data_IF_376461942822
#
_entry.id   IF_376461942822
#
_cell.length_a   1.000
_cell.length_b   1.000
_cell.length_c   1.000
_cell.angle_alpha   90.00
_cell.angle_beta   90.00
_cell.angle_gamma   90.00
#
_symmetry.space_group_name_H-M   'P 1'
#
loop_
_entity.id
_entity.type
_entity.pdbx_description
1 polymer ?
#
# COMPACT_ATOMS: atom_id res chain seq x y z
N UNK A 1 -18.99 -6.83 -41.08
CA UNK A 1 -17.65 -6.95 -40.58
C UNK A 1 -18.13 -7.62 -39.19
N UNK A 2 -17.13 -8.46 -38.26
CA UNK A 2 -16.98 -9.41 -37.71
C UNK A 2 -15.85 -8.19 -36.74
N UNK A 3 -16.44 -7.44 -36.26
CA UNK A 3 -15.66 -6.89 -35.10
C UNK A 3 -15.03 -7.61 -33.85
N UNK A 4 -13.99 -7.14 -33.15
CA UNK A 4 -13.26 -7.80 -32.09
C UNK A 4 -14.39 -7.74 -30.42
N UNK A 5 -15.79 -6.61 -31.10
CA UNK A 5 -16.83 -6.80 -30.00
C UNK A 5 -17.64 -8.04 -30.13
N UNK A 6 -17.84 -8.86 -31.17
CA UNK A 6 -18.59 -10.31 -32.08
C UNK A 6 -17.84 -11.62 -31.30
N UNK A 7 -16.45 -10.70 -31.61
CA UNK A 7 -15.47 -12.22 -30.58
C UNK A 7 -16.02 -12.45 -29.42
N UNK A 8 -15.95 -11.58 -28.74
CA UNK A 8 -15.72 -11.03 -26.97
C UNK A 8 -17.37 -11.83 -26.82
N UNK A 9 -18.20 -11.36 -27.89
CA UNK A 9 -19.54 -11.55 -26.99
C UNK A 9 -19.76 -13.31 -27.90
N UNK A 10 -19.15 -14.14 -28.83
CA UNK A 10 -18.96 -15.51 -29.38
C UNK A 10 -18.26 -16.02 -27.89
N UNK A 11 -17.22 -15.54 -26.68
CA UNK A 11 -16.45 -16.21 -26.43
C UNK A 11 -17.65 -16.41 -24.88
N UNK A 12 -18.14 -15.59 -24.89
CA UNK A 12 -19.00 -15.16 -23.64
C UNK A 12 -20.59 -15.81 -23.75
N UNK A 13 -21.18 -16.42 -25.30
CA UNK A 13 -21.96 -17.23 -25.68
C UNK A 13 -21.57 -19.01 -24.50
N UNK A 14 -20.03 -19.21 -25.70
CA UNK A 14 -19.48 -19.89 -25.64
C UNK A 14 -19.52 -20.65 -24.35
N UNK A 15 -18.61 -20.43 -23.71
CA UNK A 15 -19.06 -20.39 -21.77
C UNK A 15 -19.64 -20.39 -21.32
N UNK A 16 -20.63 -19.99 -21.15
CA UNK A 16 -21.95 -20.00 -21.15
C UNK A 16 -22.93 -21.17 -21.24
N UNK A 17 -23.08 -21.39 -22.46
CA UNK A 17 -22.84 -22.50 -23.17
C UNK A 17 -22.26 -24.34 -22.34
N UNK A 18 -21.17 -23.75 -22.19
CA UNK A 18 -20.23 -24.65 -20.98
C UNK A 18 -20.84 -24.33 -19.39
N UNK A 19 -21.72 -24.04 -18.99
CA UNK A 19 -21.67 -23.67 -17.48
C UNK A 19 -20.96 -22.63 -17.09
N UNK A 20 -19.56 -22.12 -17.53
CA UNK A 20 -18.78 -21.10 -16.68
C UNK A 20 -19.01 -19.88 -16.42
N UNK A 21 -18.96 -19.34 -15.29
CA UNK A 21 -19.17 -17.81 -15.10
C UNK A 21 -18.49 -17.24 -15.84
N UNK A 22 -18.86 -15.70 -15.52
CA UNK A 22 -17.56 -14.75 -16.21
C UNK A 22 -17.56 -13.29 -15.98
N UNK A 23 -16.29 -12.69 -15.28
CA UNK A 23 -15.76 -11.46 -14.45
C UNK A 23 -15.03 -10.94 -15.99
N UNK A 24 -15.65 -9.78 -15.94
CA UNK A 24 -14.73 -8.86 -17.19
C UNK A 24 -14.85 -9.92 -18.30
N UNK A 25 -13.64 -10.25 -18.89
CA UNK A 25 -13.52 -11.00 -20.15
C UNK A 25 -12.84 -12.22 -19.76
N UNK A 26 -13.36 -12.77 -19.15
CA UNK A 26 -12.26 -14.06 -18.14
C UNK A 26 -13.41 -14.90 -17.83
N UNK A 27 -13.68 -16.15 -18.34
CA UNK A 27 -14.36 -16.93 -18.37
C UNK A 27 -13.93 -18.11 -17.39
N UNK A 28 -14.24 -19.19 -16.32
CA UNK A 28 -13.63 -18.89 -15.09
C UNK A 28 -15.34 -20.01 -14.78
N UNK A 29 -14.37 -21.18 -14.30
CA UNK A 29 -14.77 -22.57 -13.38
C UNK A 29 -14.28 -22.61 -11.68
N UNK A 30 -15.48 -22.79 -10.98
CA UNK A 30 -14.76 -22.76 -9.60
C UNK A 30 -15.33 -24.03 -9.19
N UNK A 31 -14.42 -25.26 -8.38
CA UNK A 31 -14.61 -26.49 -8.13
C UNK A 31 -14.47 -26.40 -6.54
N UNK A 32 -14.40 -27.78 -5.74
CA UNK A 32 -13.77 -27.41 -4.28
C UNK A 32 -12.57 -27.49 -3.75
N UNK A 33 -11.63 -27.25 -4.70
CA UNK A 33 -10.56 -26.67 -4.90
C UNK A 33 -9.97 -26.02 -5.19
N UNK A 34 -10.23 -25.73 -6.50
CA UNK A 34 -9.34 -25.26 -7.60
C UNK A 34 -10.35 -23.92 -7.96
N UNK A 35 -10.33 -22.94 -8.07
CA UNK A 35 -10.40 -21.41 -9.42
C UNK A 35 -9.43 -21.64 -10.77
N UNK A 36 -10.37 -22.07 -11.97
CA UNK A 36 -9.48 -21.80 -13.35
C UNK A 36 -10.33 -20.91 -14.01
N UNK A 37 -9.83 -20.19 -15.18
CA UNK A 37 -9.94 -19.37 -15.48
C UNK A 37 -9.21 -19.35 -17.24
N UNK A 38 -9.46 -19.69 -18.10
CA UNK A 38 -9.46 -18.85 -19.35
C UNK A 38 -9.92 -17.45 -20.09
N UNK A 39 -8.78 -16.62 -20.09
CA UNK A 39 -8.13 -15.18 -20.72
C UNK A 39 -8.22 -15.43 -22.15
N UNK A 40 -9.07 -15.01 -23.64
CA UNK A 40 -8.96 -14.51 -25.00
C UNK A 40 -8.79 -13.25 -24.97
N UNK A 41 -7.41 -13.13 -26.10
CA UNK A 41 -6.61 -12.08 -26.43
C UNK A 41 -6.95 -12.03 -27.92
N UNK A 42 -7.08 -10.78 -28.54
CA UNK A 42 -7.25 -11.07 -30.02
C UNK A 42 -6.25 -10.12 -30.75
N UNK A 43 -5.64 -10.60 -31.53
CA UNK A 43 -4.51 -9.74 -32.43
C UNK A 43 -4.87 -9.33 -33.85
N UNK A 44 -4.52 -8.13 -33.90
CA UNK A 44 -5.35 -7.63 -35.06
C UNK A 44 -3.95 -6.77 -35.72
N UNK A 45 -3.99 -6.59 -36.97
CA UNK A 45 -2.92 -6.18 -37.82
C UNK A 45 -3.59 -4.38 -37.93
N UNK A 46 -4.84 -3.89 -37.87
CA UNK A 46 -5.33 -2.61 -37.18
C UNK A 46 -5.91 -2.47 -36.19
N UNK A 47 -6.10 -1.63 -35.63
CA UNK A 47 -7.48 -1.37 -34.56
C UNK A 47 -8.72 -1.31 -35.50
N UNK A 48 -9.74 -1.82 -34.69
CA UNK A 48 -11.20 -1.81 -35.44
C UNK A 48 -11.14 -2.64 -36.53
N UNK A 49 -9.96 -3.87 -37.12
CA UNK A 49 -10.44 -4.48 -38.01
C UNK A 49 -10.47 -5.90 -37.49
N UNK A 50 -11.16 -6.98 -38.29
CA UNK A 50 -10.97 -8.55 -37.65
C UNK A 50 -9.99 -9.07 -37.29
N UNK A 51 -9.93 -9.71 -36.41
CA UNK A 51 -8.71 -10.33 -35.57
C UNK A 51 -8.12 -11.40 -37.04
N UNK A 52 -6.87 -11.19 -36.67
CA UNK A 52 -5.93 -12.26 -37.89
C UNK A 52 -5.45 -13.45 -36.70
N UNK A 53 -5.41 -13.38 -35.62
CA UNK A 53 -5.25 -14.66 -34.53
C UNK A 53 -6.11 -14.26 -33.22
N UNK A 54 -6.50 -15.55 -32.28
CA UNK A 54 -7.11 -15.37 -31.52
C UNK A 54 -6.02 -16.42 -30.20
N UNK A 55 -5.40 -15.74 -29.28
CA UNK A 55 -5.08 -16.22 -28.58
C UNK A 55 -5.89 -16.44 -27.46
N UNK A 56 -4.80 -17.58 -26.61
CA UNK A 56 -5.82 -17.61 -25.24
C UNK A 56 -4.32 -18.40 -24.18
N UNK A 57 -5.08 -17.89 -22.65
CA UNK A 57 -4.48 -18.03 -21.67
C UNK A 57 -4.97 -18.71 -20.95
N UNK A 58 -4.75 -20.37 -20.04
CA UNK A 58 -5.48 -21.06 -19.61
C UNK A 58 -4.78 -20.96 -17.58
N UNK A 59 -5.36 -20.43 -16.77
CA UNK A 59 -4.83 -20.16 -15.67
C UNK A 59 -5.76 -21.44 -14.75
N UNK A 60 -4.48 -21.78 -13.59
CA UNK A 60 -5.62 -22.35 -12.30
C UNK A 60 -4.81 -21.64 -11.14
N UNK A 61 -5.65 -21.86 -9.89
CA UNK A 61 -5.12 -21.76 -8.53
C UNK A 61 -5.51 -22.65 -7.49
N UNK A 62 -5.34 -23.46 -6.48
CA UNK A 62 -6.32 -23.35 -5.43
C UNK A 62 -6.78 -21.91 -4.83
N UNK A 63 -8.23 -22.64 -4.33
CA UNK A 63 -9.39 -21.57 -3.23
C UNK A 63 -8.64 -20.79 -2.41
N UNK A 64 -7.90 -21.93 -1.38
CA UNK A 64 -7.28 -21.62 -0.34
C UNK A 64 -5.97 -20.78 -0.30
N UNK A 65 -5.18 -20.76 -1.20
CA UNK A 65 -4.44 -19.74 -1.31
C UNK A 65 -5.15 -18.30 -0.81
N UNK A 66 -5.98 -17.44 -1.78
CA UNK A 66 -6.59 -16.25 -1.63
C UNK A 66 -7.01 -16.08 -0.32
N UNK A 67 -7.69 -17.52 0.34
CA UNK A 67 -8.02 -17.44 1.76
C UNK A 67 -7.10 -17.41 2.96
N UNK A 68 -6.10 -17.75 3.07
CA UNK A 68 -4.61 -17.29 3.43
C UNK A 68 -4.30 -16.76 2.82
N UNK A 69 -4.11 -15.72 1.97
CA UNK A 69 -3.51 -14.09 1.94
C UNK A 69 -5.11 -13.12 2.70
N UNK A 70 -6.52 -13.24 2.17
CA UNK A 70 -7.12 -12.72 2.98
C UNK A 70 -7.48 -12.64 4.39
N UNK A 71 -7.01 -14.00 5.15
CA UNK A 71 -7.20 -14.25 6.72
C UNK A 71 -5.64 -13.05 6.92
N UNK A 72 -4.44 -13.57 6.17
CA UNK A 72 -4.05 -12.70 7.03
C UNK A 72 -3.54 -11.50 6.46
N UNK A 73 -3.67 -10.75 5.48
CA UNK A 73 -3.52 -9.12 5.32
C UNK A 73 -5.02 -8.10 5.12
N UNK A 74 -5.63 -9.21 5.10
CA UNK A 74 -7.26 -8.34 5.56
C UNK A 74 -8.44 -8.88 6.46
N UNK A 75 -7.98 -9.56 7.50
CA UNK A 75 -8.69 -9.92 8.28
C UNK A 75 -10.39 -9.44 9.24
N UNK A 76 -9.94 -7.78 8.86
CA UNK A 76 -11.15 -7.23 9.38
C UNK A 76 -12.34 -7.27 8.49
N UNK A 77 -12.01 -7.24 6.89
CA UNK A 77 -12.84 -6.76 5.84
C UNK A 77 -13.46 -8.34 5.43
N UNK A 78 -15.00 -7.99 5.82
CA UNK A 78 -15.88 -8.89 5.65
C UNK A 78 -16.21 -8.82 4.02
N UNK A 79 -16.17 -9.84 3.72
CA UNK A 79 -16.48 -10.53 2.19
C UNK A 79 -17.71 -10.75 1.89
N UNK A 80 -18.75 -10.83 0.92
CA UNK A 80 -19.42 -11.79 0.41
C UNK A 80 -19.28 -12.45 -0.55
N UNK A 81 -20.18 -13.61 -0.63
CA UNK A 81 -19.98 -14.72 -1.56
C UNK A 81 -19.44 -14.05 -3.17
N UNK A 82 -19.99 -12.88 -3.34
CA UNK A 82 -19.88 -12.31 -4.68
C UNK A 82 -18.68 -11.72 -5.05
N UNK A 83 -18.10 -11.12 -4.12
CA UNK A 83 -17.10 -10.01 -3.87
C UNK A 83 -15.86 -11.18 -3.93
N UNK A 84 -15.91 -12.27 -3.27
CA UNK A 84 -14.82 -13.09 -3.10
C UNK A 84 -14.27 -13.90 -4.34
N UNK A 85 -15.22 -14.45 -4.91
CA UNK A 85 -15.24 -15.22 -6.64
C UNK A 85 -14.99 -13.83 -7.16
N UNK A 86 -15.13 -12.84 -7.21
CA UNK A 86 -14.71 -11.93 -8.05
C UNK A 86 -13.37 -11.83 -8.14
N UNK A 87 -12.88 -11.51 -6.78
CA UNK A 87 -11.69 -10.92 -6.42
C UNK A 87 -10.54 -12.12 -6.49
N UNK A 88 -11.22 -13.37 -7.07
CA UNK A 88 -10.05 -14.34 -7.49
C UNK A 88 -9.79 -14.32 -8.51
N UNK A 89 -10.18 -13.74 -9.22
CA UNK A 89 -10.56 -13.54 -10.84
C UNK A 89 -9.40 -11.70 -10.96
N UNK A 90 -10.26 -10.67 -10.83
CA UNK A 90 -9.75 -9.61 -11.01
C UNK A 90 -9.11 -9.11 -9.98
N UNK A 91 -9.08 -9.77 -8.40
CA UNK A 91 -8.86 -8.74 -7.42
C UNK A 91 -7.58 -7.88 -7.50
N UNK A 92 -7.27 -6.97 -7.02
CA UNK A 92 -5.89 -6.60 -6.56
C UNK A 92 -4.95 -7.21 -5.56
N UNK A 93 -5.75 -8.14 -5.03
CA UNK A 93 -5.43 -8.65 -3.43
C UNK A 93 -5.62 -10.07 -3.41
N UNK A 94 -4.99 -10.54 -4.50
CA UNK A 94 -4.86 -12.33 -4.79
C UNK A 94 -3.72 -13.10 -5.19
N UNK A 95 -3.65 -14.23 -4.84
CA UNK A 95 -2.14 -15.08 -5.23
C UNK A 95 -2.46 -14.73 -6.78
N UNK A 96 -1.17 -14.93 -7.32
CA UNK A 96 -1.30 -15.19 -9.10
C UNK A 96 -1.86 -16.82 -9.60
N UNK A 97 -2.65 -17.02 -10.10
CA UNK A 97 -2.83 -18.07 -10.60
C UNK A 97 -1.17 -18.70 -11.72
N UNK A 98 -1.16 -20.08 -11.75
CA UNK A 98 -0.43 -20.66 -12.42
C UNK A 98 -0.99 -20.46 -14.30
N UNK A 99 -0.24 -20.37 -15.16
CA UNK A 99 -0.69 -20.51 -16.04
C UNK A 99 0.00 -22.05 -16.82
N UNK A 100 -1.22 -22.69 -16.91
CA UNK A 100 -0.94 -24.07 -17.32
C UNK A 100 -1.28 -24.88 -18.72
N UNK A 101 -1.25 -23.89 -19.53
CA UNK A 101 -1.42 -23.55 -20.80
C UNK A 101 -1.72 -22.26 -21.79
N UNK A 102 -1.44 -22.06 -22.64
CA UNK A 102 -1.32 -20.96 -23.80
C UNK A 102 -1.88 -21.35 -25.13
N UNK A 103 -2.13 -21.15 -26.41
CA UNK A 103 -2.71 -21.47 -27.66
C UNK A 103 -2.98 -19.85 -28.42
N UNK A 104 -2.73 -20.49 -29.36
CA UNK A 104 -3.33 -19.19 -30.57
C UNK A 104 -3.50 -19.98 -31.60
N UNK A 105 -4.71 -19.34 -32.37
CA UNK A 105 -5.07 -19.79 -33.65
C UNK A 105 -5.34 -18.50 -34.64
N UNK A 106 -4.67 -18.77 -35.50
CA UNK A 106 -5.00 -17.55 -36.73
C UNK A 106 -6.30 -18.32 -37.55
N UNK A 107 -7.28 -17.07 -37.35
CA UNK A 107 -8.55 -16.71 -37.86
C UNK A 107 -8.68 -15.65 -38.91
N UNK A 108 -9.96 -16.01 -39.96
CA UNK A 108 -10.03 -15.22 -41.23
C UNK A 108 -11.76 -14.89 -41.29
N UNK A 109 -12.06 -14.23 -42.06
CA UNK A 109 -12.89 -13.35 -42.21
C UNK A 109 -14.61 -14.98 -42.32
N UNK A 110 -13.78 -16.05 -43.12
CA UNK A 110 -15.34 -17.11 -42.78
C UNK A 110 -15.12 -17.73 -41.80
N UNK A 111 -14.24 -17.52 -40.63
CA UNK A 111 -14.38 -18.52 -39.18
C UNK A 111 -15.63 -17.69 -39.07
N UNK A 112 -16.84 -18.94 -37.74
CA UNK A 112 -17.28 -18.53 -37.14
C UNK A 112 -17.13 -18.15 -36.08
N UNK A 113 -17.06 -17.08 -35.63
CA UNK A 113 -16.86 -16.97 -34.12
C UNK A 113 -16.99 -17.83 -32.76
N UNK A 114 -18.36 -18.34 -32.77
CA UNK A 114 -18.93 -19.01 -32.27
C UNK A 114 -18.68 -20.46 -32.37
N UNK A 115 -18.35 -20.91 -33.37
CA UNK A 115 -17.48 -22.67 -33.26
C UNK A 115 -16.25 -22.60 -32.75
N UNK A 116 -15.33 -21.27 -33.28
CA UNK A 116 -13.94 -21.18 -32.90
C UNK A 116 -13.86 -21.28 -31.32
N UNK A 117 -15.04 -20.24 -30.68
CA UNK A 117 -14.70 -20.24 -28.92
C UNK A 117 -15.18 -21.37 -28.73
N UNK A 118 -16.32 -21.84 -29.34
CA UNK A 118 -16.73 -23.46 -28.12
C UNK A 118 -15.49 -24.35 -28.30
N UNK A 119 -14.73 -24.39 -29.39
CA UNK A 119 -13.37 -25.52 -29.61
C UNK A 119 -12.58 -24.75 -28.59
N UNK A 120 -11.92 -23.82 -27.93
CA UNK A 120 -11.42 -23.21 -27.40
C UNK A 120 -11.75 -23.54 -25.77
N UNK A 121 -13.14 -23.45 -25.34
CA UNK A 121 -13.90 -23.60 -24.18
C UNK A 121 -13.47 -24.99 -23.85
N UNK A 122 -13.79 -26.05 -25.43
CA UNK A 122 -13.63 -27.32 -24.75
C UNK A 122 -12.44 -27.71 -24.77
N UNK A 123 -11.26 -27.16 -25.29
CA UNK A 123 -9.83 -27.69 -24.51
C UNK A 123 -9.71 -27.06 -23.55
N UNK A 124 -10.38 -26.18 -23.21
CA UNK A 124 -10.02 -25.58 -21.74
C UNK A 124 -10.03 -26.39 -20.91
N UNK A 125 -11.56 -26.97 -20.83
CA UNK A 125 -12.00 -28.00 -20.12
C UNK A 125 -11.42 -29.22 -19.94
N UNK A 126 -11.07 -29.62 -21.39
CA UNK A 126 -10.07 -30.56 -21.42
C UNK A 126 -8.73 -30.49 -20.24
N UNK A 127 -7.89 -29.73 -20.73
CA UNK A 127 -6.75 -29.05 -19.73
C UNK A 127 -7.30 -28.96 -18.25
N UNK A 128 -8.16 -28.30 -18.07
CA UNK A 128 -8.33 -28.35 -16.78
C UNK A 128 -8.64 -29.61 -15.86
N UNK A 129 -9.46 -30.12 -16.92
CA UNK A 129 -9.77 -32.15 -16.41
C UNK A 129 -8.37 -32.57 -16.12
N UNK A 130 -7.61 -33.00 -16.64
CA UNK A 130 -6.18 -33.22 -17.04
C UNK A 130 -5.25 -32.79 -15.99
N UNK A 131 -5.31 -31.54 -15.46
CA UNK A 131 -4.38 -30.99 -14.43
C UNK A 131 -5.40 -31.32 -13.20
N UNK A 132 -6.56 -31.39 -12.54
CA UNK A 132 -7.28 -31.43 -11.61
C UNK A 132 -6.93 -33.02 -10.98
N UNK A 133 -7.23 -33.94 -12.31
CA UNK A 133 -6.83 -35.36 -12.30
C UNK A 133 -5.51 -35.38 -11.69
N UNK A 134 -4.25 -34.83 -12.25
CA UNK A 134 -3.03 -34.93 -11.70
C UNK A 134 -2.64 -34.22 -10.45
N UNK A 135 -3.34 -32.99 -10.07
CA UNK A 135 -2.91 -32.58 -8.90
C UNK A 135 -4.45 -32.15 -8.24
N UNK A 136 -4.90 -33.44 -7.16
CA UNK A 136 -6.54 -33.30 -6.60
C UNK A 136 -6.55 -32.61 -5.52
N UNK A 137 -5.28 -32.42 -4.74
CA UNK A 137 -5.01 -31.20 -3.43
C UNK A 137 -4.56 -30.50 -4.04
N UNK A 138 -4.64 -29.74 -2.61
CA UNK A 138 -3.57 -27.92 -2.65
C UNK A 138 -1.88 -28.28 -2.58
N UNK A 139 -1.49 -29.43 -1.48
CA UNK A 139 -0.48 -30.11 -1.31
C UNK A 139 0.07 -30.67 -2.36
N UNK A 140 -0.70 -31.19 -3.28
CA UNK A 140 0.12 -31.59 -4.89
C UNK A 140 0.26 -30.21 -5.98
N UNK A 141 -0.47 -29.29 -5.56
CA UNK A 141 0.11 -28.09 -6.36
C UNK A 141 1.26 -27.01 -5.63
N UNK A 142 2.12 -27.82 -4.81
CA UNK A 142 3.66 -27.27 -4.26
C UNK A 142 4.09 -27.52 -5.09
N UNK A 143 4.12 -29.07 -6.32
CA UNK A 143 4.91 -29.44 -7.33
C UNK A 143 5.01 -28.89 -8.09
N UNK A 144 3.52 -28.14 -8.61
CA UNK A 144 3.32 -27.36 -9.75
C UNK A 144 3.84 -26.08 -9.48
N UNK A 145 4.36 -25.39 -8.95
CA UNK A 145 4.67 -24.35 -7.79
C UNK A 145 6.32 -24.34 -8.25
N UNK A 146 6.66 -25.38 -7.82
CA UNK A 146 8.25 -25.51 -8.36
C UNK A 146 8.65 -26.11 -9.70
N UNK A 147 7.25 -26.66 -10.43
CA UNK A 147 7.67 -27.00 -11.82
C UNK A 147 8.63 -25.34 -12.55
N UNK A 148 9.57 -25.92 -13.38
CA UNK A 148 9.98 -25.27 -14.23
C UNK A 148 9.76 -23.87 -14.76
N UNK A 149 9.93 -22.87 -15.50
CA UNK A 149 9.05 -21.66 -16.17
C UNK A 149 8.68 -20.52 -15.58
N UNK A 150 8.98 -20.29 -14.30
CA UNK A 150 9.03 -19.01 -13.72
C UNK A 150 10.53 -18.85 -12.68
N UNK A 151 10.57 -17.31 -12.98
CA UNK A 151 11.65 -17.27 -12.12
C UNK A 151 11.30 -17.23 -10.33
N UNK A 152 11.96 -18.31 -9.70
CA UNK A 152 11.82 -18.43 -8.39
C UNK A 152 12.03 -16.92 -7.10
N UNK A 153 12.91 -16.38 -7.58
CA UNK A 153 13.55 -14.87 -7.18
C UNK A 153 11.92 -13.81 -7.34
N UNK A 154 10.78 -14.02 -8.24
CA UNK A 154 10.11 -13.26 -8.11
C UNK A 154 9.15 -13.16 -7.19
N UNK A 155 8.14 -11.78 -6.76
CA UNK A 155 7.71 -11.74 -5.78
C UNK A 155 6.39 -12.51 -5.80
N UNK A 156 5.93 -13.10 -6.98
CA UNK A 156 4.67 -13.99 -7.56
C UNK A 156 4.80 -15.15 -6.73
N UNK A 157 6.04 -15.05 -7.25
CA UNK A 157 6.71 -16.66 -6.81
C UNK A 157 6.66 -17.43 -5.48
N UNK A 158 7.38 -16.46 -4.48
CA UNK A 158 7.13 -16.83 -3.32
C UNK A 158 6.22 -16.77 -2.34
N UNK A 159 5.10 -15.85 -2.53
CA UNK A 159 3.94 -15.48 -2.40
C UNK A 159 3.02 -16.88 -2.85
N UNK A 160 3.26 -17.19 -3.81
CA UNK A 160 2.40 -18.60 -4.44
C UNK A 160 2.78 -19.77 -3.44
N UNK A 161 4.46 -20.06 -3.26
CA UNK A 161 4.41 -20.76 -2.43
C UNK A 161 4.27 -20.83 -1.23
N UNK A 162 4.58 -19.63 -0.61
CA UNK A 162 4.33 -19.41 1.12
C UNK A 162 2.70 -19.31 1.29
N UNK A 163 1.97 -19.29 0.28
CA UNK A 163 0.18 -19.01 0.66
C UNK A 163 -0.15 -20.74 0.45
N UNK A 164 0.84 -21.27 -0.67
CA UNK A 164 0.47 -23.35 -0.52
C UNK A 164 1.33 -23.82 0.29
N UNK A 165 2.13 -23.32 1.20
CA UNK A 165 2.52 -24.03 2.06
C UNK A 165 1.67 -24.12 3.55
N UNK A 166 1.34 -23.33 3.67
CA UNK A 166 0.01 -22.52 4.63
C UNK A 166 -0.96 -23.43 4.22
N UNK A 167 -1.54 -23.29 3.02
CA UNK A 167 -2.64 -24.00 2.75
C UNK A 167 -2.83 -26.23 2.77
N UNK A 168 -1.89 -26.12 2.57
CA UNK A 168 -1.31 -27.16 2.59
C UNK A 168 -0.84 -27.72 4.28
N UNK A 169 -1.20 -26.71 5.32
CA UNK A 169 -0.79 -27.48 6.98
C UNK A 169 0.97 -27.17 7.17
N UNK A 170 1.78 -26.62 6.27
CA UNK A 170 2.80 -26.96 6.54
C UNK A 170 3.46 -25.46 6.87
N UNK A 171 2.71 -24.85 7.72
CA UNK A 171 2.81 -23.20 8.11
C UNK A 171 4.72 -23.23 8.63
N UNK A 172 5.33 -24.21 9.36
CA UNK A 172 6.36 -23.92 9.61
C UNK A 172 7.36 -23.90 8.56
N UNK A 173 7.35 -25.06 7.69
CA UNK A 173 7.82 -24.20 6.21
C UNK A 173 7.58 -22.97 5.86
N UNK A 174 6.37 -23.15 5.91
CA UNK A 174 6.28 -21.31 4.97
C UNK A 174 6.56 -20.13 5.79
N UNK A 175 6.90 -20.25 6.75
CA UNK A 175 7.59 -19.12 7.73
C UNK A 175 8.90 -18.77 7.73
N UNK A 176 9.77 -20.58 7.79
CA UNK A 176 11.05 -20.39 7.42
C UNK A 176 11.60 -19.40 5.68
N UNK A 177 10.67 -19.89 4.57
CA UNK A 177 11.03 -19.60 3.43
C UNK A 177 10.85 -18.45 3.68
N UNK A 178 9.46 -17.76 4.22
CA UNK A 178 8.77 -16.09 4.13
C UNK A 178 10.27 -15.42 4.95
N UNK A 179 10.30 -15.91 6.29
CA UNK A 179 11.84 -15.30 6.93
C UNK A 179 12.99 -15.12 6.09
N UNK A 180 13.80 -16.42 5.47
CA UNK A 180 14.45 -16.19 4.41
C UNK A 180 14.73 -15.41 3.85
N UNK A 181 13.41 -14.91 2.94
CA UNK A 181 13.33 -13.89 1.73
C UNK A 181 13.18 -12.57 2.22
N UNK A 182 12.35 -12.54 3.70
CA UNK A 182 12.49 -10.59 4.20
C UNK A 182 14.29 -10.48 4.61
N UNK A 183 15.26 -11.69 4.98
CA UNK A 183 16.63 -11.08 5.39
C UNK A 183 17.24 -11.10 4.10
N UNK A 184 17.19 -11.36 3.14
CA UNK A 184 17.61 -11.31 1.75
C UNK A 184 17.36 -9.78 1.33
N UNK A 185 16.30 -9.01 1.79
CA UNK A 185 15.60 -7.79 1.27
C UNK A 185 15.00 -8.08 0.57
N UNK A 186 14.40 -9.30 0.06
CA UNK A 186 13.12 -9.74 -1.23
C UNK A 186 11.41 -8.70 -0.15
N UNK A 187 10.80 -9.07 -1.00
CA UNK A 187 9.25 -8.29 -0.57
C UNK A 187 8.54 -9.10 -1.28
N UNK A 188 6.87 -9.21 -1.18
CA UNK A 188 5.77 -9.51 -1.61
C UNK A 188 5.19 -8.56 -3.14
N UNK A 189 4.33 -8.87 -3.35
CA UNK A 189 3.56 -8.33 -3.99
C UNK A 189 2.89 -7.00 -3.39
N UNK A 190 2.39 -7.28 -2.72
CA UNK A 190 1.36 -6.57 -2.05
C UNK A 190 2.25 -5.71 -0.30
N UNK A 191 2.02 -4.28 -0.46
CA UNK A 191 2.38 -3.82 0.95
C UNK A 191 1.41 -2.99 1.18
N UNK A 192 1.15 -2.48 2.81
CA UNK A 192 0.57 -1.68 2.86
C UNK A 192 1.51 -0.32 3.72
N UNK A 193 0.91 0.11 4.60
CA UNK A 193 2.22 1.79 4.71
C UNK A 193 2.75 1.05 6.26
N UNK A 194 2.21 -0.53 6.88
CA UNK A 194 2.46 -0.96 8.28
C UNK A 194 3.37 -1.97 8.00
N UNK A 195 2.88 -2.56 6.89
CA UNK A 195 3.99 -4.01 6.79
C UNK A 195 3.29 -4.50 5.43
N UNK A 196 4.80 -5.09 4.77
CA UNK A 196 4.96 -6.01 4.10
C UNK A 196 3.57 -7.56 4.05
N UNK A 197 3.31 -8.21 3.13
CA UNK A 197 2.26 -9.33 2.79
C UNK A 197 3.65 -10.49 3.59
N UNK A 198 4.55 -10.20 2.79
CA UNK A 198 5.60 -11.84 3.62
C UNK A 198 5.62 -11.08 4.67
N UNK A 199 5.72 -10.39 5.57
CA UNK A 199 5.89 -10.46 7.05
C UNK A 199 4.31 -11.16 7.93
N UNK A 200 3.36 -10.69 7.28
CA UNK A 200 2.22 -10.83 7.89
C UNK A 200 2.15 -12.79 7.06
N UNK A 201 1.86 -13.21 6.34
CA UNK A 201 2.29 -14.36 5.99
C UNK A 201 3.47 -15.33 6.72
N UNK A 202 3.94 -14.89 7.51
CA UNK A 202 5.20 -15.58 8.07
C UNK A 202 4.72 -16.04 9.23
N UNK A 203 4.27 -14.14 10.20
CA UNK A 203 2.99 -14.07 11.41
C UNK A 203 2.68 -15.60 11.13
N UNK A 204 1.60 -15.28 10.27
CA UNK A 204 0.52 -15.99 10.16
C UNK A 204 0.44 -17.33 9.90
N UNK A 205 1.84 -17.96 9.49
CA UNK A 205 1.92 -19.01 9.66
C UNK A 205 2.56 -19.99 10.23
N UNK A 206 3.43 -18.86 11.56
CA UNK A 206 3.49 -18.95 13.33
C UNK A 206 2.30 -19.67 13.88
N UNK A 207 1.03 -19.43 13.64
CA UNK A 207 -0.52 -19.39 14.28
C UNK A 207 -0.60 -18.25 14.61
N UNK A 208 -1.65 -18.54 15.48
CA UNK A 208 -2.66 -17.31 16.16
C UNK A 208 -1.65 -16.42 17.42
N UNK A 209 -0.55 -17.57 18.35
CA UNK A 209 -0.25 -15.91 19.05
C UNK A 209 1.06 -14.87 18.39
N UNK A 210 1.80 -15.57 17.70
CA UNK A 210 2.67 -15.43 16.71
C UNK A 210 2.18 -14.19 15.30
N UNK A 211 0.85 -14.36 15.15
CA UNK A 211 0.18 -13.26 14.03
C UNK A 211 -0.62 -12.41 14.94
N UNK A 212 -1.62 -12.29 16.13
CA UNK A 212 -1.34 -11.21 17.19
C UNK A 212 -0.86 -10.56 17.86
N UNK A 213 0.40 -11.51 18.19
CA UNK A 213 1.49 -10.83 18.39
C UNK A 213 2.24 -9.47 17.80
N UNK A 214 2.66 -10.04 16.71
CA UNK A 214 2.32 -9.17 15.02
C UNK A 214 1.76 -8.58 14.91
N UNK A 215 0.53 -8.59 14.73
CA UNK A 215 -0.52 -7.70 14.52
C UNK A 215 -0.69 -6.33 15.74
N UNK A 216 -0.13 -6.66 16.97
CA UNK A 216 -0.19 -5.76 18.01
C UNK A 216 1.31 -4.48 17.45
N UNK A 217 2.05 -5.21 17.25
CA UNK A 217 3.45 -4.95 17.17
C UNK A 217 3.43 -3.78 15.87
N UNK A 218 1.81 -3.65 14.54
CA UNK A 218 1.82 -2.55 13.64
C UNK A 218 0.50 -1.93 14.07
N UNK A 219 0.50 -1.60 15.26
CA UNK A 219 -0.25 -0.92 16.07
C UNK A 219 0.21 1.07 15.41
N UNK A 220 -0.12 1.47 15.04
CA UNK A 220 0.35 3.37 14.58
C UNK A 220 0.92 3.82 15.65
N UNK A 221 1.72 4.42 15.39
CA UNK A 221 2.63 5.16 16.34
C UNK A 221 2.95 6.73 15.91
N UNK A 222 2.57 7.00 14.67
CA UNK A 222 2.23 8.17 13.70
C UNK A 222 1.43 8.11 13.09
N UNK A 223 1.01 9.12 12.98
CA UNK A 223 0.04 9.54 11.55
C UNK A 223 0.81 10.53 10.37
N UNK A 224 1.28 10.82 9.67
CA UNK A 224 1.53 11.43 8.20
C UNK A 224 0.63 12.19 7.76
N UNK A 225 0.62 13.69 7.37
CA UNK A 225 -0.41 14.25 6.65
C UNK A 225 0.54 15.26 5.60
N UNK A 226 0.09 15.10 4.05
CA UNK A 226 0.78 16.20 3.23
C UNK A 226 -0.38 16.88 3.08
N UNK A 227 0.18 18.19 3.12
CA UNK A 227 -0.82 19.55 2.67
C UNK A 227 -0.54 20.09 1.30
N UNK A 228 -1.55 19.80 0.47
CA UNK A 228 -1.25 20.36 -0.83
C UNK A 228 -2.74 21.09 -1.66
N UNK A 229 -2.51 21.97 -2.57
CA UNK A 229 -3.73 22.54 -2.91
C UNK A 229 -4.76 21.67 -3.93
N UNK A 230 -3.84 20.90 -4.53
CA UNK A 230 -4.43 20.04 -6.20
C UNK A 230 -5.44 18.72 -5.70
N UNK A 231 -5.45 18.59 -4.06
CA UNK A 231 -6.08 17.50 -3.61
C UNK A 231 -6.21 17.43 -2.01
N UNK A 232 -7.19 17.00 -1.23
CA UNK A 232 -7.46 16.86 -0.12
C UNK A 232 -6.25 16.03 0.36
N UNK A 233 -5.99 16.86 2.02
CA UNK A 233 -5.07 16.19 2.47
C UNK A 233 -5.59 14.71 3.20
N UNK A 234 -4.56 13.47 2.88
CA UNK A 234 -5.12 12.55 3.87
C UNK A 234 -3.82 11.76 4.57
N UNK A 235 -4.86 10.85 5.98
CA UNK A 235 -3.25 10.70 7.07
C UNK A 235 -2.94 9.47 6.67
N UNK A 236 -2.14 9.35 6.93
CA UNK A 236 -1.09 8.08 6.90
C UNK A 236 -0.75 7.30 8.07
N UNK A 237 -1.03 6.27 8.33
CA UNK A 237 -0.77 6.03 10.01
C UNK A 237 0.52 4.90 9.62
N UNK A 238 1.77 5.38 10.33
CA UNK A 238 2.99 4.83 10.25
C UNK A 238 3.13 4.13 11.23
N UNK A 239 3.72 2.97 11.72
CA UNK A 239 4.50 2.40 12.68
C UNK A 239 5.88 2.40 13.18
N UNK A 240 6.52 3.20 14.06
CA UNK A 240 7.66 3.39 14.23
C UNK A 240 8.57 2.25 13.68
N UNK A 241 9.85 2.50 13.21
CA UNK A 241 10.91 1.30 12.93
C UNK A 241 10.05 0.94 11.41
N UNK A 242 9.03 1.75 11.10
CA UNK A 242 8.70 0.69 9.97
C UNK A 242 8.30 1.32 8.59
N UNK A 243 8.58 2.81 8.85
CA UNK A 243 8.36 3.65 7.61
C UNK A 243 9.58 3.34 6.74
N UNK A 244 8.65 2.98 5.10
CA UNK A 244 9.68 2.73 4.05
C UNK A 244 9.76 3.73 3.32
N UNK A 245 8.57 5.07 3.54
CA UNK A 245 9.11 6.08 2.92
C UNK A 245 10.08 7.36 2.96
N UNK A 246 10.28 8.02 2.48
CA UNK A 246 11.36 8.89 2.75
C UNK A 246 11.35 10.42 2.42
N UNK A 247 11.07 10.61 4.00
CA UNK A 247 11.21 12.56 4.30
C UNK A 247 11.93 13.37 3.40
N UNK A 248 12.80 12.94 2.97
CA UNK A 248 13.87 13.82 2.20
C UNK A 248 13.62 13.93 0.93
N UNK A 249 12.68 12.74 0.48
CA UNK A 249 12.12 12.73 -1.05
C UNK A 249 10.62 13.40 -1.04
N UNK A 250 10.10 13.19 0.72
CA UNK A 250 8.86 14.18 0.38
C UNK A 250 9.13 15.71 0.50
N UNK A 251 9.84 15.86 1.28
CA UNK A 251 10.12 17.31 1.50
C UNK A 251 10.92 17.94 0.41
N UNK A 252 11.55 17.37 -0.78
CA UNK A 252 12.17 17.64 -1.96
C UNK A 252 11.10 17.96 -2.91
N UNK A 253 9.54 18.01 -2.47
CA UNK A 253 8.79 18.11 -3.18
C UNK A 253 7.64 19.43 -3.34
N UNK A 254 8.82 20.05 -2.22
CA UNK A 254 7.98 21.06 -1.63
C UNK A 254 8.46 22.62 -2.52
N UNK A 255 7.05 22.98 -3.18
CA UNK A 255 7.41 23.92 -4.29
C UNK A 255 6.83 25.12 -3.87
N UNK A 256 6.39 25.35 -2.38
CA UNK A 256 5.69 26.70 -1.35
C UNK A 256 4.14 27.08 -2.25
N UNK A 257 3.93 26.26 -3.10
CA UNK A 257 2.15 26.47 -3.44
C UNK A 257 1.46 25.36 -3.95
N UNK A 258 2.15 24.33 -4.59
CA UNK A 258 1.08 22.89 -4.48
C UNK A 258 1.12 22.11 -3.66
N UNK A 259 2.34 21.63 -3.26
CA UNK A 259 3.21 20.77 -2.14
C UNK A 259 3.58 21.12 -1.35
N UNK A 260 3.39 21.96 0.13
CA UNK A 260 3.66 22.82 0.56
C UNK A 260 3.94 23.01 2.27
N UNK A 261 3.63 21.76 2.27
CA UNK A 261 3.98 21.60 4.27
C UNK A 261 3.46 19.47 4.38
N UNK A 262 3.67 19.35 5.50
CA UNK A 262 4.09 18.37 6.27
C UNK A 262 3.92 18.38 7.82
N UNK A 263 2.81 17.11 7.80
CA UNK A 263 2.41 16.71 9.49
C UNK A 263 3.05 15.57 9.78
N UNK A 264 3.57 15.48 10.58
CA UNK A 264 4.17 14.50 11.20
C UNK A 264 3.42 14.12 12.80
N UNK A 265 2.23 13.78 13.22
CA UNK A 265 1.96 13.60 14.33
C UNK A 265 2.01 12.70 15.33
N UNK A 266 2.03 12.51 16.65
CA UNK A 266 2.29 10.72 17.16
C UNK A 266 0.86 10.47 17.61
N UNK A 267 0.81 9.54 17.23
CA UNK A 267 -0.58 9.34 18.00
C UNK A 267 -0.86 8.70 19.62
N UNK A 268 -1.79 9.00 20.14
CA UNK A 268 -1.77 8.94 21.46
C UNK A 268 -1.50 7.26 21.89
N UNK A 269 -1.55 6.96 22.97
CA UNK A 269 -1.94 5.36 23.36
C UNK A 269 -3.27 5.15 22.92
N UNK A 270 -3.06 3.69 22.43
CA UNK A 270 -4.27 3.14 21.89
C UNK A 270 -5.23 3.41 22.58
N UNK A 271 -6.78 3.65 22.33
CA UNK A 271 -8.11 3.93 23.58
C UNK A 271 -7.39 5.10 23.93
N UNK A 272 -7.05 5.75 24.05
CA UNK A 272 -6.90 7.61 25.55
C UNK A 272 -7.87 8.19 24.22
N UNK A 273 -7.81 9.00 25.17
CA UNK A 273 -9.14 10.26 25.35
C UNK A 273 -8.11 11.33 24.08
N UNK A 274 -8.71 12.28 23.63
CA UNK A 274 -8.24 13.61 22.78
C UNK A 274 -7.62 14.65 23.87
N UNK A 275 -6.29 14.45 24.73
CA UNK A 275 -5.41 15.30 25.35
C UNK A 275 -5.03 16.35 24.78
N UNK A 276 -4.91 17.75 24.86
CA UNK A 276 -4.39 18.51 24.92
C UNK A 276 -2.92 18.59 24.88
N UNK A 277 -2.90 18.53 25.88
CA UNK A 277 -1.58 18.04 26.63
C UNK A 277 -0.48 16.90 25.85
N UNK A 278 -1.41 15.83 25.75
CA UNK A 278 -0.53 15.06 25.02
C UNK A 278 -0.55 14.59 23.26
N UNK A 279 -1.17 15.75 23.31
CA UNK A 279 -0.87 16.49 21.37
C UNK A 279 0.50 16.73 21.08
N UNK A 280 1.23 15.88 20.15
CA UNK A 280 2.67 15.76 19.70
C UNK A 280 3.24 16.22 18.53
N UNK A 281 3.60 17.22 17.57
CA UNK A 281 3.60 16.65 16.11
C UNK A 281 5.22 17.84 16.17
N UNK A 282 5.30 17.39 14.76
CA UNK A 282 6.57 18.36 13.71
C UNK A 282 6.03 18.65 12.53
N UNK A 283 6.11 19.68 11.99
CA UNK A 283 5.56 19.88 10.97
C UNK A 283 6.47 20.91 10.18
N UNK A 284 6.53 21.07 8.91
CA UNK A 284 7.28 21.38 7.65
C UNK A 284 6.30 22.75 6.80
N UNK A 285 6.95 23.77 6.59
CA UNK A 285 6.01 24.26 5.17
C UNK A 285 6.81 24.96 4.53
N UNK A 286 6.89 25.16 3.55
CA UNK A 286 7.83 26.85 2.61
C UNK A 286 8.34 25.60 1.07
N UNK A 287 9.28 26.06 1.07
CA UNK A 287 9.94 25.26 -0.52
C UNK A 287 11.25 24.27 -0.23
N UNK A 288 11.71 23.42 -0.94
CA UNK A 288 12.75 22.50 -0.47
C UNK A 288 14.01 22.86 -0.19
N UNK A 289 14.02 24.70 -0.58
CA UNK A 289 15.45 25.03 0.05
C UNK A 289 15.36 26.39 1.05
N UNK A 290 13.54 26.30 1.34
CA UNK A 290 13.53 27.31 2.21
C UNK A 290 12.41 26.77 3.35
N UNK A 291 12.02 26.08 4.17
CA UNK A 291 11.27 25.72 5.08
C UNK A 291 11.31 26.39 6.16
N UNK A 292 10.27 26.76 7.10
CA UNK A 292 10.11 26.67 8.71
C UNK A 292 9.64 25.26 9.01
N UNK A 293 10.52 25.33 9.99
CA UNK A 293 10.26 23.65 11.48
C UNK A 293 9.27 24.36 12.47
N UNK A 294 8.20 23.26 12.97
CA UNK A 294 7.30 23.45 14.19
C UNK A 294 7.32 22.42 14.85
N UNK A 295 7.79 22.27 16.12
CA UNK A 295 7.07 21.37 16.65
C UNK A 295 6.42 21.74 18.06
N UNK A 296 4.96 20.53 18.24
CA UNK A 296 4.11 21.34 19.20
C UNK A 296 4.97 19.80 20.29
N UNK A 297 4.42 20.63 21.63
CA UNK A 297 4.87 20.00 22.69
C UNK A 297 4.31 20.26 23.99
N UNK A 298 4.21 19.15 25.06
CA UNK A 298 3.91 18.89 25.80
C UNK A 298 4.95 20.85 26.88
N UNK A 299 4.22 21.78 27.36
CA UNK A 299 4.92 22.76 28.15
C UNK A 299 4.16 23.99 28.31
N UNK A 300 4.54 25.28 28.85
CA UNK A 300 4.00 27.03 28.95
C UNK A 300 2.96 27.21 29.97
N UNK A 301 3.57 25.99 31.04
CA UNK A 301 2.44 26.28 32.31
C UNK A 301 2.93 27.79 32.71
N UNK A 302 3.51 28.39 32.72
CA UNK A 302 4.29 29.75 33.06
C UNK A 302 3.05 30.75 32.19
N UNK A 303 2.40 30.66 30.94
CA UNK A 303 1.67 31.11 30.51
C UNK A 303 0.15 30.86 30.50
N UNK A 304 0.00 29.80 31.33
CA UNK A 304 -1.51 28.75 31.33
C UNK A 304 -1.89 27.90 30.15
N UNK A 305 -0.72 27.58 29.50
CA UNK A 305 -1.02 26.91 28.40
C UNK A 305 -0.65 24.98 29.14
N UNK A 306 -0.81 24.28 28.60
CA UNK A 306 -0.76 22.41 28.37
C UNK A 306 0.16 22.12 27.88
N UNK A 307 0.13 22.80 26.20
CA UNK A 307 1.12 22.49 25.43
C UNK A 307 1.09 23.85 24.07
N UNK A 308 2.56 24.00 23.60
CA UNK A 308 3.25 24.80 22.91
C UNK A 308 3.55 24.48 21.83
N UNK A 309 3.11 24.92 20.44
CA UNK A 309 4.04 25.27 19.52
C UNK A 309 4.74 26.48 19.33
N UNK A 310 6.11 25.89 18.45
CA UNK A 310 7.34 26.58 18.70
C UNK A 310 8.00 26.53 17.16
N UNK A 311 8.50 27.45 16.93
CA UNK A 311 9.55 27.63 15.68
C UNK A 311 10.93 27.09 16.10
N UNK A 312 11.20 25.94 15.37
CA UNK A 312 12.50 25.71 15.48
C UNK A 312 13.28 26.35 14.79
N UNK A 313 14.64 26.60 15.56
CA UNK A 313 15.74 27.30 14.67
C UNK A 313 16.85 26.70 15.41
N UNK A 314 17.92 27.20 14.45
CA UNK A 314 19.63 27.65 14.59
C UNK A 314 20.22 27.98 16.12
N UNK A 315 21.20 27.61 17.07
CA UNK A 315 21.54 28.93 17.57
C UNK A 315 21.66 30.40 17.29
N UNK A 316 21.08 30.84 17.44
CA UNK A 316 21.32 32.66 17.08
C UNK A 316 21.47 33.44 18.42
N UNK A 317 21.90 34.91 18.44
CA UNK A 317 21.54 35.63 19.02
C UNK A 317 20.26 36.05 19.60
N UNK A 318 20.11 36.46 21.26
CA UNK A 318 18.45 36.75 21.29
C UNK A 318 18.24 38.09 20.39
N UNK A 319 17.31 38.36 19.83
CA UNK A 319 16.53 39.34 19.03
C UNK A 319 16.83 39.47 17.43
N UNK A 320 17.51 38.15 17.17
CA UNK A 320 17.66 38.17 16.12
C UNK A 320 16.49 38.74 14.90
N UNK A 321 16.72 39.60 13.70
CA UNK A 321 15.81 40.08 12.87
C UNK A 321 14.82 38.83 12.35
N UNK A 322 13.61 39.27 12.02
CA UNK A 322 12.53 38.55 11.32
C UNK A 322 12.43 38.78 9.84
N UNK A 323 13.06 38.57 8.90
CA UNK A 323 13.22 39.35 7.90
C UNK A 323 13.10 38.38 6.35
N UNK A 324 12.91 37.13 7.02
CA UNK A 324 13.16 36.04 5.80
C UNK A 324 12.03 35.69 5.78
N UNK A 325 11.55 35.65 4.24
CA UNK A 325 9.55 35.13 3.47
C UNK A 325 9.68 33.91 3.28
N UNK A 326 9.03 33.31 4.10
CA UNK A 326 8.38 31.45 3.96
C UNK A 326 7.22 31.46 3.31
N UNK A 327 7.24 31.48 1.96
CA UNK A 327 5.93 31.71 0.80
C UNK A 327 5.25 30.70 1.22
N UNK A 328 3.74 30.60 1.48
CA UNK A 328 2.92 29.32 1.96
C UNK A 328 2.16 29.84 0.43
N UNK A 329 0.99 29.25 0.24
CA UNK A 329 0.09 29.13 -0.82
C UNK A 329 -1.16 31.04 -0.58
N UNK A 330 -1.91 30.88 1.04
CA UNK A 330 -2.32 31.54 1.58
C UNK A 330 -2.05 32.60 2.41
N UNK A 331 -0.59 32.92 2.52
CA UNK A 331 -0.13 33.67 3.50
C UNK A 331 1.80 33.90 3.09
N UNK A 332 2.20 34.34 4.02
CA UNK A 332 3.92 34.19 3.55
C UNK A 332 3.69 35.04 5.18
N UNK A 333 4.56 33.49 5.80
CA UNK A 333 5.75 34.00 6.97
C UNK A 333 6.45 34.51 6.92
N UNK A 334 7.36 35.14 8.47
CA UNK A 334 8.46 35.98 8.41
C UNK A 334 9.21 35.48 9.67
N UNK A 335 10.10 35.00 8.99
CA UNK A 335 10.89 34.48 10.21
C UNK A 335 12.56 34.27 10.41
N UNK A 336 13.27 34.53 11.10
CA UNK A 336 14.44 34.38 11.62
C UNK A 336 15.72 33.25 10.69
N UNK A 337 16.87 33.98 10.07
CA UNK A 337 17.41 33.33 9.25
C UNK A 337 18.08 31.67 10.04
N UNK A 338 18.03 32.07 11.22
CA UNK A 338 17.78 30.68 11.80
C UNK A 338 17.47 29.75 11.74
N UNK A 339 15.59 30.28 11.46
CA UNK A 339 14.48 29.38 11.43
C UNK A 339 14.07 28.65 10.35
N UNK A 340 15.07 28.52 9.23
CA UNK A 340 15.12 28.13 7.68
C UNK A 340 16.10 26.82 7.96
N UNK A 341 15.02 26.35 7.15
CA UNK A 341 16.01 24.87 6.75
C UNK A 341 15.50 24.15 5.33
N UNK A 342 16.73 23.68 5.13
CA UNK A 342 16.82 22.93 3.63
C UNK A 342 15.56 21.37 3.77
N UNK A 343 15.54 21.26 2.87
CA UNK A 343 14.96 19.66 2.93
C UNK A 343 15.71 18.67 3.55
N UNK A 344 17.08 18.73 3.21
CA UNK A 344 17.69 18.07 3.36
C UNK A 344 18.17 17.79 5.23
N UNK A 345 18.03 19.09 5.90
CA UNK A 345 17.94 19.51 6.95
C UNK A 345 16.49 18.92 7.99
N UNK A 346 15.74 19.26 7.52
CA UNK A 346 14.13 19.23 7.87
C UNK A 346 14.29 17.70 8.09
N UNK A 347 14.66 16.98 6.85
CA UNK A 347 14.43 15.25 6.90
C UNK A 347 15.24 14.68 8.07
N UNK A 348 16.59 14.98 8.28
CA UNK A 348 17.11 14.36 10.02
C UNK A 348 16.30 14.84 10.91
N UNK A 349 15.92 16.26 10.93
CA UNK A 349 14.71 16.34 12.21
C UNK A 349 13.51 15.26 12.21
N UNK A 350 12.84 15.26 11.06
CA UNK A 350 12.12 13.92 10.76
C UNK A 350 12.15 13.08 11.10
N UNK A 351 13.28 12.62 10.30
CA UNK A 351 13.26 11.00 10.85
C UNK A 351 14.08 10.74 12.29
N UNK A 352 14.92 11.63 12.78
CA UNK A 352 15.34 11.74 14.50
C UNK A 352 13.73 11.87 15.35
N UNK A 353 12.90 12.80 15.39
CA UNK A 353 11.38 12.61 15.52
C UNK A 353 10.78 11.71 15.81
N UNK A 354 10.07 10.98 14.55
CA UNK A 354 9.85 10.00 14.11
C UNK A 354 10.45 8.85 15.42
N UNK A 355 11.57 8.61 15.12
CA UNK A 355 12.36 7.50 15.94
C UNK A 355 12.24 8.10 17.57
N UNK A 356 12.61 9.18 17.77
CA UNK A 356 12.82 9.55 19.11
C UNK A 356 11.42 10.11 19.98
N UNK A 357 10.45 10.24 19.24
CA UNK A 357 9.51 11.58 19.22
C UNK A 357 9.87 13.02 20.10
N UNK A 358 11.38 13.68 20.13
CA UNK A 358 12.09 14.56 20.41
C UNK A 358 12.57 15.38 19.64
N UNK A 359 12.87 17.01 19.88
CA UNK A 359 13.39 17.27 18.70
C UNK A 359 14.85 17.75 19.57
N UNK A 360 16.42 17.51 18.81
CA UNK A 360 17.54 17.83 19.66
C UNK A 360 17.33 19.13 20.34
N UNK A 361 18.33 18.87 21.58
CA UNK A 361 18.08 20.52 22.46
C UNK A 361 19.60 21.54 21.64
N UNK A 362 20.08 21.11 20.45
CA UNK A 362 20.98 21.64 19.47
C UNK A 362 20.21 22.52 18.90
N UNK A 363 18.76 22.76 19.09
CA UNK A 363 17.90 23.64 17.93
C UNK A 363 17.52 24.83 19.09
N UNK A 364 16.84 25.81 19.22
CA UNK A 364 16.61 27.16 20.11
C UNK A 364 14.73 26.76 19.63
N UNK A 365 13.71 26.38 20.49
CA UNK A 365 12.49 26.84 20.20
C UNK A 365 12.29 28.37 20.62
N UNK A 366 11.11 29.24 19.72
CA UNK A 366 10.48 30.15 19.74
C UNK A 366 8.77 30.07 19.90
N UNK A 367 8.40 30.02 21.27
CA UNK A 367 7.08 30.12 20.90
C UNK A 367 6.20 30.79 20.23
N UNK A 368 5.09 29.65 19.24
CA UNK A 368 4.23 31.10 18.21
C UNK A 368 2.78 30.80 19.18
N UNK A 369 2.14 29.81 20.02
CA UNK A 369 1.18 29.81 20.08
C UNK A 369 1.06 28.53 21.29
N UNK A 370 0.70 29.30 22.11
CA UNK A 370 -0.47 28.21 23.59
C UNK A 370 -1.85 27.56 23.53
N UNK A 371 -1.86 26.35 23.82
CA UNK A 371 -3.12 25.62 23.99
C UNK A 371 -2.99 25.57 25.27
N UNK A 372 -4.54 25.80 26.12
CA UNK A 372 -4.95 25.27 27.35
C UNK A 372 -6.13 23.81 27.33
N UNK A 373 -6.24 23.59 28.50
CA UNK A 373 -6.72 21.89 28.37
C UNK A 373 -7.92 21.86 27.63
N UNK A 374 -8.62 22.82 27.56
CA UNK A 374 -9.76 22.98 26.88
C UNK A 374 -10.29 23.06 25.51
N UNK A 375 -8.70 22.83 24.74
CA UNK A 375 -7.98 23.28 23.25
C UNK A 375 -8.45 25.14 23.31
N UNK A 376 -8.31 26.10 24.11
CA UNK A 376 -8.68 27.17 23.94
C UNK A 376 -6.98 27.56 24.13
N UNK A 377 -7.13 28.86 23.02
CA UNK A 377 -5.98 29.16 22.13
C UNK A 377 -5.48 30.45 23.47
N UNK A 378 -3.94 30.53 23.69
CA UNK A 378 -3.05 31.16 25.22
C UNK A 378 -1.98 31.83 23.91
N UNK A 379 -2.01 33.15 23.91
CA UNK A 379 -0.83 33.68 23.33
C UNK A 379 0.00 33.95 24.31
N UNK A 380 1.34 33.42 23.99
CA UNK A 380 2.77 33.64 24.40
C UNK A 380 3.41 34.39 24.29
N UNK A 381 3.98 35.19 25.20
CA UNK A 381 4.63 36.86 25.04
C UNK A 381 5.89 36.57 23.67
N UNK A 382 5.22 37.67 23.01
CA UNK A 382 6.12 38.09 21.52
C UNK A 382 7.61 38.72 22.38
N UNK A 383 8.27 38.21 22.10
CA UNK A 383 9.70 38.77 22.09
C UNK A 383 9.59 39.90 21.62
N UNK A 384 9.76 41.19 21.84
CA UNK A 384 9.35 42.38 21.53
C UNK A 384 8.57 43.63 21.74
N UNK A 385 7.46 43.17 22.63
CA UNK A 385 6.84 44.05 23.89
C UNK A 385 8.07 44.39 25.01
N UNK A 386 9.01 45.54 24.61
CA UNK A 386 9.07 46.69 26.16
C UNK A 386 8.37 46.65 27.01
N UNK A 387 8.43 45.90 28.43
CA UNK A 387 7.69 46.63 29.71
C UNK A 387 8.09 48.10 29.26
N UNK A 388 7.05 49.01 29.38
CA UNK A 388 7.31 50.24 29.94
C UNK A 388 6.98 50.30 31.23
#
# INVERSE_FOLDING_TARGET
>A
MIGTKEWSAAFRRACRRHGMRFVSDEGFLVDDVYISSIGLYLRTAKAGWNPEEVGWTIEIKPLALDEVLWAAFMPEVSMGPRMRVNRRINGAFQIRARTIDTGNRSVSKADQPDQVCDEIVEHYLAVRSEFITRHPTVADFLTVVHAPGDDPARPIHLQREITTLIAAGNGQRAAELAEAALARGEHGTMSNSRANVLELLAAYAKGPDAYAAFMKSLTPTHRLQWIREDRPSVWVELVRGRHRGNFAADLLQFDGTNTWAIVLEQCPPDGAEHDQAAVRYLQAAGTAEAMTVEVRQPGGQQWGAVSVRSALGHPAPPGAARDVAIVLPRSTETVCQSEVFTAEEAACLFDTYYQTGVVSDDYTLRPIEGYAGDGGYVQPPSQGGQLT
#
